data_IF_035318007053
#
_entry.id   IF_035318007053
#
_cell.length_a   1.000
_cell.length_b   1.000
_cell.length_c   1.000
_cell.angle_alpha   90.00
_cell.angle_beta   90.00
_cell.angle_gamma   90.00
#
_symmetry.space_group_name_H-M   'P 1'
#
loop_
_entity.id
_entity.type
_entity.pdbx_description
1 polymer ?
#
# COMPACT_ATOMS: atom_id res chain seq x y z
N UNK A 1 21.37 -14.05 11.07
CA UNK A 1 22.08 -14.83 10.00
C UNK A 1 21.03 -16.08 9.47
N UNK A 2 19.98 -16.24 9.98
CA UNK A 2 18.85 -17.39 9.07
C UNK A 2 18.42 -16.59 7.79
N UNK A 3 18.17 -15.71 7.59
CA UNK A 3 17.86 -15.13 6.52
C UNK A 3 18.41 -15.04 5.59
N UNK A 4 19.84 -14.90 5.17
CA UNK A 4 20.46 -15.08 4.43
C UNK A 4 21.48 -16.35 4.14
N UNK A 5 21.60 -17.62 5.24
CA UNK A 5 21.70 -19.10 4.66
C UNK A 5 20.71 -19.87 4.13
N UNK A 6 19.29 -19.33 4.30
CA UNK A 6 18.04 -19.81 3.71
C UNK A 6 17.80 -19.42 2.11
N UNK A 7 18.66 -18.01 1.57
CA UNK A 7 18.56 -17.21 0.54
C UNK A 7 19.68 -18.26 -0.27
N UNK A 8 20.70 -18.44 0.43
CA UNK A 8 21.74 -19.23 -0.41
C UNK A 8 21.17 -21.02 -1.02
N UNK A 9 20.50 -21.60 -0.62
CA UNK A 9 20.04 -22.96 -0.65
C UNK A 9 19.00 -22.33 -1.60
N UNK A 10 18.19 -21.45 -1.75
CA UNK A 10 16.93 -21.18 -2.04
C UNK A 10 17.74 -20.85 -3.94
N UNK A 11 18.56 -20.08 -3.60
CA UNK A 11 19.22 -19.34 -5.18
C UNK A 11 19.50 -20.67 -5.99
N UNK A 12 19.88 -21.65 -5.74
CA UNK A 12 20.17 -22.92 -6.27
C UNK A 12 19.23 -23.78 -6.89
N UNK A 13 17.86 -23.69 -6.35
CA UNK A 13 16.58 -24.68 -6.48
C UNK A 13 15.43 -23.95 -7.28
N UNK A 14 15.53 -22.77 -7.00
CA UNK A 14 14.70 -21.62 -7.82
C UNK A 14 14.54 -22.09 -9.39
N UNK A 15 13.07 -22.29 -9.27
CA UNK A 15 12.62 -21.85 -11.21
C UNK A 15 13.60 -20.87 -11.76
N UNK A 16 13.97 -20.64 -12.71
CA UNK A 16 14.57 -19.43 -13.26
C UNK A 16 13.61 -18.18 -13.70
N UNK A 17 12.01 -18.78 -13.76
CA UNK A 17 10.98 -17.42 -14.01
C UNK A 17 10.22 -17.14 -12.89
N UNK A 18 10.73 -17.92 -11.53
CA UNK A 18 10.71 -17.00 -10.31
C UNK A 18 11.57 -15.75 -10.18
N UNK A 19 12.86 -16.32 -10.36
CA UNK A 19 13.88 -15.32 -10.07
C UNK A 19 13.76 -14.13 -11.14
N UNK A 20 13.41 -14.09 -12.31
CA UNK A 20 13.04 -13.37 -13.30
C UNK A 20 11.78 -12.45 -12.30
N UNK A 21 10.89 -13.15 -12.06
CA UNK A 21 9.58 -11.94 -11.67
C UNK A 21 10.13 -11.32 -10.24
N UNK A 22 11.09 -11.73 -9.70
CA UNK A 22 11.82 -11.06 -8.14
C UNK A 22 12.69 -9.70 -8.84
N UNK A 23 13.38 -9.92 -9.97
CA UNK A 23 13.91 -8.72 -10.51
C UNK A 23 12.94 -7.71 -11.14
N UNK A 24 11.97 -8.24 -12.25
CA UNK A 24 10.73 -7.53 -12.38
C UNK A 24 10.43 -6.85 -11.69
N UNK A 25 9.76 -7.24 -10.41
CA UNK A 25 9.22 -6.62 -9.52
C UNK A 25 9.88 -5.41 -9.20
N UNK A 26 11.32 -6.01 -8.79
CA UNK A 26 12.25 -4.84 -7.67
C UNK A 26 12.08 -3.47 -8.51
N UNK A 27 12.31 -4.00 -10.29
CA UNK A 27 13.04 -2.81 -10.99
C UNK A 27 11.42 -2.19 -11.18
N UNK A 28 10.06 -2.80 -11.17
CA UNK A 28 8.95 -1.82 -11.46
C UNK A 28 8.56 -1.06 -10.07
N UNK A 29 8.99 -1.79 -9.10
CA UNK A 29 8.94 -1.41 -7.42
C UNK A 29 10.25 0.13 -7.61
N UNK A 30 11.28 0.10 -8.14
CA UNK A 30 12.27 1.47 -8.34
C UNK A 30 11.52 2.44 -8.79
N UNK A 31 11.33 1.96 -10.35
CA UNK A 31 10.60 2.96 -11.43
C UNK A 31 9.65 3.48 -10.84
N UNK A 32 8.84 2.86 -9.99
CA UNK A 32 7.40 3.41 -8.58
C UNK A 32 6.33 2.92 -8.46
N UNK A 33 6.16 1.70 -9.40
CA UNK A 33 5.00 0.68 -8.83
C UNK A 33 4.67 0.70 -7.33
N UNK A 34 3.66 1.17 -6.98
CA UNK A 34 3.15 0.56 -5.88
C UNK A 34 2.99 -0.78 -5.56
N UNK A 35 2.30 -1.23 -6.69
CA UNK A 35 1.54 -2.52 -7.07
C UNK A 35 2.92 -3.36 -6.42
N UNK A 36 3.75 -3.27 -7.55
CA UNK A 36 4.87 -4.23 -7.47
C UNK A 36 5.56 -4.07 -5.97
N UNK A 37 6.11 -2.83 -5.76
CA UNK A 37 6.68 -2.88 -4.00
C UNK A 37 5.48 -3.53 -3.17
N UNK A 38 4.15 -3.53 -3.16
CA UNK A 38 3.33 -4.41 -2.68
C UNK A 38 2.97 -5.87 -2.52
N UNK A 39 3.39 -6.61 -3.91
CA UNK A 39 3.77 -7.53 -4.17
C UNK A 39 4.94 -7.89 -3.64
N UNK A 40 5.94 -7.94 -3.68
CA UNK A 40 7.25 -7.99 -2.71
C UNK A 40 7.00 -7.80 -1.50
N UNK A 41 5.90 -6.75 -0.97
CA UNK A 41 5.65 -7.12 0.81
C UNK A 41 5.05 -8.57 1.14
N UNK A 42 4.42 -8.69 -0.07
CA UNK A 42 3.47 -9.96 0.24
C UNK A 42 4.69 -11.31 -0.06
N UNK A 43 5.65 -11.15 -0.77
CA UNK A 43 6.50 -11.88 -1.23
C UNK A 43 7.05 -12.63 0.44
N UNK A 44 7.37 -11.63 0.47
CA UNK A 44 8.34 -11.43 1.90
C UNK A 44 7.69 -11.91 3.42
N UNK A 45 6.00 -11.75 3.19
CA UNK A 45 5.53 -11.99 4.50
C UNK A 45 5.21 -13.74 4.06
N UNK A 46 5.25 -14.06 3.08
CA UNK A 46 4.83 -16.08 2.89
C UNK A 46 5.78 -16.34 2.32
N UNK A 47 6.88 -16.01 2.22
CA UNK A 47 8.42 -16.74 2.14
C UNK A 47 8.36 -17.37 0.88
N UNK A 48 7.74 -17.00 -0.35
CA UNK A 48 7.44 -17.42 -2.06
C UNK A 48 8.88 -17.16 -2.77
N UNK A 49 8.51 -17.55 -3.54
CA UNK A 49 9.27 -17.60 -5.10
C UNK A 49 10.99 -17.77 -4.75
N UNK A 50 11.45 -18.22 -3.81
CA UNK A 50 12.72 -18.29 -3.32
C UNK A 50 13.15 -17.34 -2.45
N UNK A 51 12.44 -16.74 -1.75
CA UNK A 51 12.76 -15.31 -0.69
C UNK A 51 12.34 -15.80 0.57
N UNK A 52 12.77 -15.84 1.87
CA UNK A 52 13.03 -16.54 2.96
C UNK A 52 11.73 -15.15 3.83
N UNK A 53 10.62 -15.71 4.69
CA UNK A 53 10.27 -14.97 5.72
C UNK A 53 11.24 -14.05 6.31
N UNK A 54 11.09 -12.47 5.88
CA UNK A 54 11.66 -11.52 6.45
C UNK A 54 10.64 -10.16 7.08
N UNK A 55 9.89 -10.17 8.13
CA UNK A 55 9.57 -8.66 8.56
C UNK A 55 10.37 -7.81 8.31
N UNK A 56 11.35 -7.27 8.19
CA UNK A 56 12.38 -6.01 7.91
C UNK A 56 11.63 -5.45 6.25
N UNK A 57 11.54 -6.11 5.58
CA UNK A 57 11.58 -6.12 4.17
C UNK A 57 10.15 -6.10 3.65
N UNK A 58 9.43 -7.18 4.33
CA UNK A 58 8.22 -6.56 4.38
C UNK A 58 7.42 -5.35 5.03
N UNK A 59 8.23 -4.31 5.79
CA UNK A 59 7.78 -3.41 6.41
C UNK A 59 8.16 -1.99 5.52
N UNK A 60 9.85 -2.77 4.88
CA UNK A 60 10.52 -2.10 3.96
C UNK A 60 9.75 -1.38 2.78
N UNK A 61 9.40 -2.78 1.92
CA UNK A 61 8.47 -2.66 1.01
C UNK A 61 7.07 -2.21 0.94
N UNK A 62 6.31 -2.46 2.38
CA UNK A 62 4.84 -1.53 2.46
C UNK A 62 5.34 -0.49 2.83
N UNK A 63 6.24 0.56 3.38
CA UNK A 63 6.40 1.73 3.66
C UNK A 63 6.98 1.95 2.33
N UNK A 64 7.57 1.87 0.92
CA UNK A 64 7.62 2.28 -0.35
C UNK A 64 6.69 2.26 -0.80
N UNK A 65 5.70 1.41 -0.64
CA UNK A 65 3.98 1.15 -1.69
C UNK A 65 3.48 2.44 -0.69
N UNK A 66 3.64 2.66 0.39
CA UNK A 66 2.29 3.41 1.30
C UNK A 66 2.98 4.99 0.86
N UNK A 67 3.81 5.69 0.77
CA UNK A 67 4.49 6.81 0.05
C UNK A 67 4.13 6.77 -1.19
N UNK A 68 4.00 5.63 -2.18
CA UNK A 68 3.48 6.15 -3.29
C UNK A 68 1.72 5.72 -3.59
N UNK A 69 0.99 5.83 -2.73
CA UNK A 69 -0.21 5.76 -2.66
C UNK A 69 -1.42 4.83 -2.42
N UNK A 70 -0.47 3.24 -2.12
CA UNK A 70 -1.11 2.14 -2.19
C UNK A 70 -1.59 2.28 -0.56
N UNK A 71 -2.96 2.46 -0.44
CA UNK A 71 -3.66 2.43 0.59
C UNK A 71 -3.85 1.68 1.65
N UNK A 72 -4.01 0.19 0.88
CA UNK A 72 -3.84 -1.01 1.73
C UNK A 72 -2.21 -0.88 2.44
N UNK A 73 -1.10 -0.91 2.25
CA UNK A 73 -0.24 -0.14 2.72
C UNK A 73 -0.07 0.49 4.09
N UNK A 74 -0.89 1.88 3.45
CA UNK A 74 -1.04 2.82 4.53
C UNK A 74 -1.44 2.43 5.34
N UNK A 75 -2.73 1.67 5.22
CA UNK A 75 -3.24 0.80 6.59
C UNK A 75 -2.96 0.15 7.28
N UNK A 76 -1.83 -0.82 7.03
CA UNK A 76 -1.43 -1.90 7.38
C UNK A 76 -0.22 -1.63 8.00
N UNK A 77 0.39 -0.77 7.86
CA UNK A 77 1.47 0.84 8.49
C UNK A 77 0.69 1.61 9.85
N UNK A 78 -0.22 1.89 9.38
CA UNK A 78 -1.12 3.02 10.49
C UNK A 78 -1.85 1.27 11.78
N UNK A 79 -2.30 0.27 11.30
CA UNK A 79 -2.51 -0.71 12.17
C UNK A 79 -1.00 -0.94 13.03
N UNK A 80 -0.25 -1.37 12.15
CA UNK A 80 1.16 -1.59 13.05
C UNK A 80 1.61 -1.05 14.15
N UNK A 81 2.09 0.87 13.49
CA UNK A 81 2.00 1.57 14.42
C UNK A 81 1.23 2.22 15.41
N UNK A 82 -0.10 1.96 15.19
CA UNK A 82 -1.27 1.84 16.43
C UNK A 82 -0.99 0.95 17.61
N UNK A 83 -0.73 -0.43 17.30
CA UNK A 83 -0.29 -1.50 17.97
C UNK A 83 0.89 -1.78 19.00
N UNK A 84 1.80 -0.59 18.40
CA UNK A 84 3.05 -0.48 18.99
C UNK A 84 2.85 0.64 19.53
N UNK A 85 1.82 1.59 20.05
CA UNK A 85 1.28 3.00 20.70
C UNK A 85 2.02 3.66 19.90
N UNK A 86 2.47 3.99 18.92
CA UNK A 86 2.64 5.05 18.13
C UNK A 86 1.82 5.92 17.23
N UNK A 87 0.95 6.39 17.97
CA UNK A 87 -0.58 6.90 17.52
C UNK A 87 -0.36 8.18 16.61
N UNK A 88 0.75 8.64 17.39
CA UNK A 88 0.73 9.68 15.96
C UNK A 88 1.17 9.40 14.68
N UNK A 89 2.03 8.38 14.47
CA UNK A 89 2.56 7.96 12.83
C UNK A 89 0.91 7.08 12.51
N UNK A 90 0.52 6.21 13.14
CA UNK A 90 -0.62 5.25 13.03
C UNK A 90 -1.56 6.30 12.35
N UNK A 91 -2.11 7.33 12.84
CA UNK A 91 -3.07 8.26 12.79
C UNK A 91 -3.07 9.27 11.43
N UNK A 92 -1.39 9.22 11.43
CA UNK A 92 -0.80 10.12 10.32
C UNK A 92 -1.33 9.09 9.14
N UNK A 93 -0.76 7.80 8.75
CA UNK A 93 -1.18 6.85 7.86
C UNK A 93 -2.41 6.80 7.43
N UNK A 94 -3.30 6.88 8.40
CA UNK A 94 -4.80 6.77 8.46
C UNK A 94 -5.27 7.88 7.91
N UNK A 95 -4.28 9.17 8.53
CA UNK A 95 -5.36 10.67 7.51
C UNK A 95 -4.63 10.48 5.81
N UNK A 96 -3.45 9.93 5.64
CA UNK A 96 -3.35 9.96 4.47
C UNK A 96 -4.08 8.78 3.59
N UNK A 97 -4.59 7.54 3.89
CA UNK A 97 -5.53 6.48 3.56
C UNK A 97 -6.83 7.20 3.08
N UNK A 98 -7.25 7.53 4.39
CA UNK A 98 -8.45 8.71 4.28
C UNK A 98 -8.63 9.56 3.18
N UNK A 99 -8.02 10.76 3.37
CA UNK A 99 -7.63 11.56 2.06
C UNK A 99 -7.80 10.96 1.11
N UNK A 100 -7.31 10.11 0.77
CA UNK A 100 -7.11 9.24 -1.04
C UNK A 100 -8.41 8.70 -1.35
N UNK A 101 -9.72 8.56 0.01
CA UNK A 101 -10.79 8.34 -0.31
C UNK A 101 -10.87 6.82 0.35
N UNK A 102 -10.46 6.39 1.15
CA UNK A 102 -10.78 4.64 1.79
C UNK A 102 -11.72 5.10 3.27
N UNK A 103 -12.78 4.45 2.94
CA UNK A 103 -13.47 4.74 4.28
C UNK A 103 -13.05 3.79 5.15
N UNK A 104 -12.19 2.82 5.55
CA UNK A 104 -12.06 2.15 6.50
C UNK A 104 -10.82 2.86 7.44
N UNK A 105 -10.01 3.82 6.69
CA UNK A 105 -9.34 4.89 7.70
C UNK A 105 -10.13 6.07 7.71
N UNK A 106 -11.20 6.45 7.37
CA UNK A 106 -12.15 7.42 7.67
C UNK A 106 -13.09 6.48 8.94
N UNK A 107 -13.15 5.53 8.71
CA UNK A 107 -14.30 5.17 10.41
C UNK A 107 -13.09 4.97 11.34
N UNK A 108 -11.87 4.51 10.95
CA UNK A 108 -10.79 4.52 12.14
C UNK A 108 -10.14 5.69 12.64
N UNK A 109 -10.21 6.90 12.27
CA UNK A 109 -10.31 7.88 12.48
C UNK A 109 -11.02 8.83 13.32
N UNK A 110 -12.19 8.18 12.96
CA UNK A 110 -13.22 8.57 13.62
C UNK A 110 -13.49 7.75 15.23
N UNK A 111 -13.41 6.56 15.13
CA UNK A 111 -13.12 6.42 16.11
C UNK A 111 -12.01 6.89 17.44
N UNK A 112 -11.11 7.03 16.67
CA UNK A 112 -9.64 8.29 17.52
C UNK A 112 -10.31 9.66 17.62
N UNK A 113 -10.97 10.24 16.35
CA UNK A 113 -11.65 11.68 17.08
C UNK A 113 -12.07 11.78 18.11
N UNK A 114 -12.95 10.36 18.63
CA UNK A 114 -14.37 10.33 19.55
C UNK A 114 -13.46 9.96 20.93
N UNK A 115 -12.25 9.24 20.82
CA UNK A 115 -11.17 8.75 22.24
C UNK A 115 -10.19 10.37 22.49
N UNK A 116 -10.66 11.29 21.72
CA UNK A 116 -10.00 13.12 22.12
C UNK A 116 -8.66 12.62 21.41
N UNK A 117 -8.00 12.08 20.75
CA UNK A 117 -6.48 11.24 20.40
C UNK A 117 -5.91 12.71 19.28
N UNK A 118 -7.51 12.64 18.23
CA UNK A 118 -6.98 13.74 17.15
C UNK A 118 -8.20 15.35 16.97
N UNK A 119 -7.08 15.84 16.96
CA UNK A 119 -7.69 17.54 17.00
C UNK A 119 -8.79 17.60 15.87
N UNK A 120 -10.13 18.10 16.88
CA UNK A 120 -11.19 18.62 15.52
C UNK A 120 -10.88 19.41 14.39
N UNK A 121 -9.93 20.01 14.19
CA UNK A 121 -9.37 20.61 13.14
C UNK A 121 -9.25 19.60 12.11
N UNK A 122 -7.85 18.46 12.83
CA UNK A 122 -7.54 17.76 11.66
C UNK A 122 -8.46 17.01 11.35
N UNK A 123 -9.77 16.20 12.01
CA UNK A 123 -10.67 15.56 11.48
C UNK A 123 -11.54 16.29 10.27
N UNK A 124 -11.85 17.23 10.65
CA UNK A 124 -12.74 18.28 9.87
C UNK A 124 -11.76 17.99 8.38
N UNK A 125 -10.56 18.84 8.34
CA UNK A 125 -9.46 18.80 7.19
C UNK A 125 -9.55 17.21 6.29
N UNK A 126 -9.76 16.33 7.25
CA UNK A 126 -9.58 15.26 6.28
C UNK A 126 -11.31 14.49 6.07
N UNK A 127 -12.08 14.56 6.70
CA UNK A 127 -13.09 14.65 6.05
C UNK A 127 -13.55 15.79 4.93
N UNK A 128 -13.39 16.69 5.03
CA UNK A 128 -13.39 17.56 3.50
C UNK A 128 -12.64 17.04 2.20
N UNK A 129 -11.28 16.73 2.49
CA UNK A 129 -10.77 15.63 1.85
C UNK A 129 -10.84 14.64 1.16
N UNK A 130 -11.19 13.75 2.38
CA UNK A 130 -12.03 12.35 1.59
C UNK A 130 -13.69 12.88 0.60
N UNK A 131 -14.54 13.69 1.11
CA UNK A 131 -15.06 13.84 0.24
C UNK A 131 -14.93 14.45 -1.37
N UNK A 132 -13.55 14.95 -1.28
CA UNK A 132 -13.48 15.85 -2.67
C UNK A 132 -12.65 14.72 -3.86
N UNK A 133 -12.18 13.63 -2.88
CA UNK A 133 -11.07 12.45 -3.23
C UNK A 133 -12.24 11.68 -4.16
N UNK A 134 -13.34 11.49 -3.26
CA UNK A 134 -14.50 10.55 -3.76
C UNK A 134 -14.94 11.02 -4.55
N UNK A 135 -15.41 12.95 -4.56
CA UNK A 135 -16.22 13.01 -5.62
C UNK A 135 -15.38 13.24 -7.16
N UNK A 136 -14.38 13.38 -7.04
CA UNK A 136 -13.39 13.24 -8.42
C UNK A 136 -13.26 11.74 -8.83
N UNK A 137 -13.17 10.80 -7.76
CA UNK A 137 -13.39 9.11 -8.50
C UNK A 137 -14.42 9.26 -8.95
N UNK A 138 -15.87 9.83 -8.95
CA UNK A 138 -16.97 9.79 -9.46
C UNK A 138 -17.26 10.60 -10.64
N UNK A 139 -16.15 11.36 -10.83
CA UNK A 139 -16.89 12.49 -11.76
C UNK A 139 -16.43 12.33 -13.53
N UNK A 140 -16.86 12.50 -14.21
CA UNK A 140 -17.03 12.41 -15.75
C UNK A 140 -15.90 12.42 -16.34
N UNK A 141 -14.86 12.82 -15.93
CA UNK A 141 -13.25 12.63 -16.57
C UNK A 141 -13.39 11.31 -16.01
N UNK A 142 -13.51 10.43 -15.23
CA UNK A 142 -12.99 9.20 -14.74
C UNK A 142 -13.96 7.97 -15.60
N UNK A 143 -15.60 8.75 -16.16
CA UNK A 143 -16.43 8.00 -17.19
C UNK A 143 -15.48 7.92 -18.63
N UNK A 144 -14.82 9.19 -18.91
CA UNK A 144 -14.03 9.58 -20.13
C UNK A 144 -13.23 8.79 -20.03
N UNK A 145 -12.46 8.95 -19.06
CA UNK A 145 -11.09 8.09 -19.09
C UNK A 145 -11.18 6.31 -19.54
N UNK A 146 -12.56 5.78 -18.72
CA UNK A 146 -13.04 4.71 -18.96
C UNK A 146 -13.57 4.56 -20.13
N UNK A 147 -13.95 5.19 -20.91
CA UNK A 147 -14.61 5.04 -22.61
C UNK A 147 -13.32 4.70 -23.35
N UNK A 148 -12.09 5.79 -23.27
CA UNK A 148 -11.03 5.83 -23.81
C UNK A 148 -10.25 4.54 -23.67
N UNK A 149 -10.26 4.11 -22.71
CA UNK A 149 -9.91 2.63 -22.65
C UNK A 149 -10.39 1.49 -23.25
N UNK A 150 -11.61 1.43 -23.33
CA UNK A 150 -12.84 0.47 -24.33
C UNK A 150 -12.89 0.71 -25.19
N UNK A 151 -12.21 2.07 -25.78
CA UNK A 151 -12.65 1.93 -26.82
C UNK A 151 -11.53 2.06 -27.82
N UNK A 152 -10.58 1.16 -27.80
CA UNK A 152 -9.35 1.11 -28.21
C UNK A 152 -9.42 -0.58 -28.80
N UNK A 153 -10.71 -1.70 -28.43
CA UNK A 153 -10.81 -2.68 -28.45
C UNK A 153 -12.43 -3.11 -29.11
N UNK A 154 -12.37 -1.96 -29.67
CA UNK A 154 -13.56 -1.77 -30.59
C UNK A 154 -12.66 -0.81 -32.02
N UNK A 155 -11.78 -1.69 -32.84
CA UNK A 155 -11.55 -1.64 -34.01
C UNK A 155 -11.79 -2.61 -35.11
N UNK A 156 -12.49 -2.93 -35.85
CA UNK A 156 -13.41 -4.12 -36.64
C UNK A 156 -12.91 -5.71 -36.40
#
# INVERSE_FOLDING_TARGET
>A
AMCRYAGYLSKSFLPEDHRRALELLKEASELGSFEAAFALACLYEEGKCGVAKCRKKVREYHLIAALRGCIVSQQKLANEELDRGNYEIGFLWLKTAAKAGDDLAMTSLRGSYEKGLVSREAYNDTVTKHRDAKAAMTSELREEARMCHLGRDAIP
#
